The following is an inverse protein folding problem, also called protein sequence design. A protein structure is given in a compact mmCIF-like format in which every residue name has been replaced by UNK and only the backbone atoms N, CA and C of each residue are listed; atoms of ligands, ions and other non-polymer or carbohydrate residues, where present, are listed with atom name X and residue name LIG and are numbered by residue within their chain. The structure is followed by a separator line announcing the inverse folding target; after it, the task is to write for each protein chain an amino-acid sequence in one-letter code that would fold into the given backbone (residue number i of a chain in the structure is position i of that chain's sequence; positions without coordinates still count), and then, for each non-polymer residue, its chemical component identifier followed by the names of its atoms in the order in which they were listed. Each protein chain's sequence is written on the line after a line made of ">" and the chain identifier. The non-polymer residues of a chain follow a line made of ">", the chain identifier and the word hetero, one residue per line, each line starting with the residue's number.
data_IF_910276545838
#
_entry.id   IF_910276545838
#
_cell.length_a   1.000
_cell.length_b   1.000
_cell.length_c   1.000
_cell.angle_alpha   90.00
_cell.angle_beta   90.00
_cell.angle_gamma   90.00
#
_symmetry.space_group_name_H-M   'P 1'
#
loop_
_entity.id
_entity.type
_entity.pdbx_description
1 polymer ?
#
# COMPACT_ATOMS: atom_id res chain seq x y z
N UNK A 1 -27.90 -11.61 -1.90
CA UNK A 1 -26.38 -11.39 -1.64
C UNK A 1 -25.87 -12.86 -0.99
N UNK A 2 -24.59 -13.48 -1.47
CA UNK A 2 -23.98 -14.65 -1.36
C UNK A 2 -23.25 -14.41 0.09
N UNK A 3 -22.31 -13.56 0.16
CA UNK A 3 -21.58 -13.16 1.23
C UNK A 3 -21.74 -11.80 1.62
N UNK A 4 -21.91 -12.41 3.14
CA UNK A 4 -22.16 -10.36 4.11
C UNK A 4 -20.97 -10.66 4.68
N UNK A 5 -20.42 -9.16 5.00
CA UNK A 5 -19.15 -9.22 5.83
C UNK A 5 -19.54 -7.76 6.28
N UNK A 6 -19.81 -8.15 7.73
CA UNK A 6 -20.10 -7.13 8.79
C UNK A 6 -18.73 -6.80 9.63
N UNK A 7 -18.83 -5.45 10.13
CA UNK A 7 -18.00 -4.49 10.70
C UNK A 7 -17.65 -3.56 11.87
N UNK A 8 -18.99 -2.90 11.86
CA UNK A 8 -19.44 -2.51 12.62
C UNK A 8 -19.61 -2.66 13.73
N UNK A 9 -18.36 -1.74 14.87
CA UNK A 9 -17.80 -2.16 16.03
C UNK A 9 -18.00 -0.31 17.08
N UNK A 10 -17.95 0.01 17.81
CA UNK A 10 -18.11 0.93 18.68
C UNK A 10 -17.16 0.81 19.74
N UNK A 11 -16.00 1.48 20.06
CA UNK A 11 -15.09 0.47 21.49
C UNK A 11 -16.20 1.00 22.12
N UNK A 12 -16.16 -0.15 23.53
CA UNK A 12 -16.85 -0.28 24.79
C UNK A 12 -17.90 -0.28 24.87
N UNK A 13 -18.91 -0.05 23.78
CA UNK A 13 -20.21 -0.62 23.51
C UNK A 13 -20.57 -2.15 22.48
N UNK A 14 -21.52 -2.38 22.97
CA UNK A 14 -21.99 -3.60 22.15
C UNK A 14 -21.92 -3.35 20.46
N UNK A 15 -21.61 -4.28 19.85
CA UNK A 15 -22.07 -4.41 18.40
C UNK A 15 -23.48 -3.81 18.23
N UNK A 16 -24.14 -2.95 17.42
CA UNK A 16 -25.50 -3.35 17.10
C UNK A 16 -26.32 -3.96 15.69
N UNK A 17 -26.97 -4.71 16.19
CA UNK A 17 -27.49 -5.68 15.58
C UNK A 17 -28.44 -4.87 13.83
N UNK A 18 -27.50 -5.14 12.82
CA UNK A 18 -27.87 -4.84 11.82
C UNK A 18 -28.40 -5.73 10.88
N UNK A 19 -27.79 -7.00 10.69
CA UNK A 19 -28.88 -8.00 10.57
C UNK A 19 -29.59 -8.72 11.70
N UNK A 20 -31.24 -8.60 10.96
CA UNK A 20 -32.06 -9.56 11.70
C UNK A 20 -32.43 -10.70 11.78
N UNK A 21 -32.84 -11.25 12.57
CA UNK A 21 -33.26 -13.07 11.72
C UNK A 21 -33.80 -13.59 11.33
N UNK A 22 -34.86 -11.91 10.33
CA UNK A 22 -35.82 -12.21 9.54
C UNK A 22 -35.40 -12.29 7.84
N UNK A 23 -34.44 -11.36 7.97
CA UNK A 23 -33.51 -10.41 6.76
C UNK A 23 -32.93 -11.79 6.78
N UNK A 24 -32.19 -12.49 7.57
CA UNK A 24 -31.08 -13.44 7.67
C UNK A 24 -32.08 -14.89 7.00
N UNK A 25 -33.25 -15.07 7.45
CA UNK A 25 -33.70 -16.08 6.77
C UNK A 25 -34.40 -16.19 5.56
N UNK A 26 -34.67 -14.83 5.04
CA UNK A 26 -34.77 -14.05 3.64
C UNK A 26 -33.25 -14.73 2.82
N UNK A 27 -32.48 -15.14 3.14
CA UNK A 27 -31.13 -15.17 2.09
C UNK A 27 -31.54 -16.63 1.91
N UNK A 28 -30.95 -16.64 0.23
CA UNK A 28 -30.36 -17.99 -0.46
C UNK A 28 -29.79 -19.13 0.70
N UNK A 29 -30.24 -20.37 0.35
CA UNK A 29 -29.23 -21.39 1.39
C UNK A 29 -28.01 -21.28 0.85
N UNK A 30 -27.13 -22.32 1.72
CA UNK A 30 -25.34 -21.75 1.19
C UNK A 30 -25.14 -20.20 1.13
N UNK A 31 -25.64 -18.88 1.56
CA UNK A 31 -25.22 -17.58 1.97
C UNK A 31 -24.30 -18.28 2.85
N UNK A 32 -23.18 -16.59 3.16
CA UNK A 32 -22.22 -16.75 4.47
C UNK A 32 -22.56 -15.45 4.81
N UNK A 33 -22.14 -15.67 5.94
CA UNK A 33 -22.04 -14.48 6.93
C UNK A 33 -21.33 -14.35 7.41
N UNK A 34 -19.59 -13.25 7.70
CA UNK A 34 -18.81 -12.95 8.13
C UNK A 34 -19.15 -11.96 9.22
N UNK A 35 -18.94 -12.68 10.70
CA UNK A 35 -19.20 -11.40 11.62
C UNK A 35 -17.93 -11.07 12.39
N UNK A 36 -17.45 -9.62 12.06
CA UNK A 36 -16.24 -9.23 12.52
C UNK A 36 -16.42 -8.76 13.78
N UNK A 37 -17.64 -8.22 13.60
CA UNK A 37 -17.98 -7.53 15.04
C UNK A 37 -18.44 -8.34 16.35
N UNK A 38 -18.63 -10.07 16.14
CA UNK A 38 -18.49 -10.74 17.47
C UNK A 38 -17.80 -11.04 18.96
N UNK A 39 -16.68 -10.35 18.53
CA UNK A 39 -16.11 -9.63 20.11
C UNK A 39 -17.00 -9.22 21.02
N UNK A 40 -17.79 -8.11 20.16
CA UNK A 40 -18.42 -7.03 20.61
C UNK A 40 -20.21 -7.29 21.06
N UNK A 41 -20.39 -8.66 20.44
CA UNK A 41 -21.74 -8.90 20.18
C UNK A 41 -22.14 -9.74 19.15
N UNK A 42 -21.50 -9.15 18.06
CA UNK A 42 -21.66 -9.33 16.14
C UNK A 42 -23.01 -8.27 16.28
N UNK A 43 -23.01 -8.04 14.63
CA UNK A 43 -23.48 -7.34 13.79
C UNK A 43 -25.02 -8.26 13.40
N UNK A 44 -25.15 -9.08 13.59
CA UNK A 44 -25.90 -10.30 13.01
C UNK A 44 -26.50 -11.02 14.20
N UNK A 45 -28.18 -10.87 13.93
CA UNK A 45 -28.90 -11.43 15.07
C UNK A 45 -28.64 -13.34 15.46
N UNK A 46 -28.01 -14.23 14.62
CA UNK A 46 -27.83 -15.54 14.60
C UNK A 46 -26.03 -15.57 15.13
N UNK A 47 -25.22 -14.58 15.26
CA UNK A 47 -24.11 -14.91 15.54
C UNK A 47 -23.39 -15.38 17.10
N UNK A 48 -22.91 -16.27 17.24
CA UNK A 48 -22.66 -17.00 18.37
C UNK A 48 -21.08 -16.50 18.42
N UNK A 49 -20.55 -15.83 19.10
CA UNK A 49 -19.16 -15.38 19.44
C UNK A 49 -17.68 -16.58 19.71
N UNK A 50 -16.96 -16.80 18.59
CA UNK A 50 -16.07 -17.93 18.49
C UNK A 50 -16.73 -19.21 17.91
N UNK A 51 -18.16 -18.96 17.09
CA UNK A 51 -18.77 -20.31 16.45
C UNK A 51 -19.15 -20.41 15.07
N UNK A 52 -18.78 -21.50 14.22
CA UNK A 52 -19.64 -21.31 13.16
C UNK A 52 -21.14 -22.00 13.50
N UNK A 53 -22.12 -20.48 12.97
CA UNK A 53 -23.86 -21.49 13.12
C UNK A 53 -24.02 -21.83 11.74
N UNK A 54 -25.31 -22.48 11.20
CA UNK A 54 -25.96 -22.91 10.51
C UNK A 54 -27.43 -22.47 11.00
N UNK A 55 -28.23 -21.68 10.03
CA UNK A 55 -29.46 -21.60 10.31
C UNK A 55 -30.28 -22.60 9.38
N UNK A 56 -31.59 -23.09 10.10
CA UNK A 56 -32.47 -24.21 9.73
C UNK A 56 -32.87 -24.16 8.20
N UNK A 57 -32.41 -22.61 7.82
CA UNK A 57 -32.73 -22.17 6.26
C UNK A 57 -31.57 -22.25 5.59
N UNK A 58 -30.22 -22.83 6.25
CA UNK A 58 -28.65 -23.18 5.60
C UNK A 58 -28.15 -21.80 5.59
N UNK A 59 -28.21 -20.97 6.17
CA UNK A 59 -27.30 -19.61 6.02
C UNK A 59 -25.80 -20.19 6.69
N UNK A 60 -24.69 -19.73 6.31
CA UNK A 60 -23.89 -20.39 7.15
C UNK A 60 -23.14 -18.43 7.98
N UNK A 61 -23.01 -18.61 9.21
CA UNK A 61 -22.75 -17.57 9.99
C UNK A 61 -21.41 -17.77 11.12
N UNK A 62 -20.49 -17.05 10.26
CA UNK A 62 -18.89 -17.20 10.88
C UNK A 62 -18.66 -16.30 12.05
N UNK A 63 -18.68 -16.59 13.37
CA UNK A 63 -18.38 -15.54 14.42
C UNK A 63 -16.87 -15.40 15.16
N UNK A 64 -15.93 -15.59 14.56
CA UNK A 64 -14.63 -16.41 14.93
C UNK A 64 -14.14 -15.12 15.33
N UNK A 65 -14.01 -14.92 17.31
CA UNK A 65 -13.33 -13.89 17.43
C UNK A 65 -11.86 -13.93 17.35
N UNK A 66 -11.12 -14.75 16.82
CA UNK A 66 -9.97 -14.67 16.64
C UNK A 66 -8.99 -14.79 14.87
N UNK A 67 -9.35 -14.09 14.48
CA UNK A 67 -9.64 -14.07 12.86
C UNK A 67 -8.02 -14.00 12.91
N UNK A 68 -7.37 -12.99 13.80
CA UNK A 68 -6.06 -12.13 13.22
C UNK A 68 -5.20 -13.28 13.72
N UNK A 69 -5.47 -14.33 14.73
CA UNK A 69 -4.40 -15.82 15.12
C UNK A 69 -4.67 -17.03 13.57
N UNK A 70 -5.55 -16.60 12.73
CA UNK A 70 -5.90 -17.91 11.75
C UNK A 70 -5.09 -17.19 10.84
N UNK A 71 -4.21 -16.46 10.58
CA UNK A 71 -3.10 -15.86 9.72
C UNK A 71 -1.95 -15.40 10.64
N UNK A 72 -1.65 -16.33 11.67
CA UNK A 72 -0.16 -15.82 12.59
C UNK A 72 1.09 -15.38 12.15
N UNK A 73 1.36 -15.66 10.93
CA UNK A 73 2.66 -15.03 10.58
C UNK A 73 2.55 -14.02 10.34
N UNK A 74 1.36 -13.22 9.54
CA UNK A 74 1.42 -12.23 9.07
C UNK A 74 0.50 -11.19 10.16
N UNK A 75 0.30 -11.70 11.25
CA UNK A 75 -0.34 -10.55 12.24
C UNK A 75 0.70 -10.72 13.00
N UNK A 76 1.54 -11.62 13.37
CA UNK A 76 2.97 -11.75 14.43
C UNK A 76 4.01 -10.41 13.18
N UNK A 77 4.18 -10.86 12.15
CA UNK A 77 4.98 -9.45 11.18
C UNK A 77 4.62 -8.52 11.57
N UNK A 78 3.03 -8.26 11.15
CA UNK A 78 3.14 -6.87 11.37
C UNK A 78 2.65 -6.28 12.93
N UNK A 79 2.32 -6.97 13.63
CA UNK A 79 2.27 -6.29 15.21
C UNK A 79 4.02 -6.18 15.55
N UNK A 80 4.94 -6.48 15.29
CA UNK A 80 6.05 -6.58 15.46
C UNK A 80 6.68 -5.45 14.95
N UNK A 81 6.01 -5.43 13.36
CA UNK A 81 6.70 -3.59 12.66
C UNK A 81 6.05 -2.63 14.12
N UNK A 82 4.50 -2.97 14.06
CA UNK A 82 4.02 -1.52 15.26
C UNK A 82 5.03 -1.35 16.21
N UNK A 83 5.40 -2.29 17.28
CA UNK A 83 6.23 -2.49 17.58
C UNK A 83 7.24 -1.83 17.20
N UNK A 84 8.37 -1.73 16.05
CA UNK A 84 9.68 -1.52 16.21
C UNK A 84 8.98 -0.15 16.06
N UNK A 85 8.08 0.40 15.47
CA UNK A 85 8.02 1.90 14.85
C UNK A 85 7.68 2.19 16.14
N UNK A 86 7.24 1.73 17.30
CA UNK A 86 6.99 2.92 18.67
C UNK A 86 8.07 2.68 19.23
N UNK A 87 9.19 1.59 18.97
CA UNK A 87 10.07 1.68 19.81
C UNK A 87 11.48 2.99 19.33
N UNK A 88 10.87 2.95 18.01
CA UNK A 88 11.95 4.49 17.71
C UNK A 88 11.43 5.73 17.66
N UNK A 89 9.41 5.77 18.14
CA UNK A 89 9.48 6.61 18.47
C UNK A 89 10.03 6.97 20.07
N UNK A 90 10.28 5.79 20.93
CA UNK A 90 10.30 5.87 22.54
C UNK A 90 11.55 6.08 22.65
N UNK A 91 12.70 6.16 21.54
CA UNK A 91 14.19 6.54 21.56
C UNK A 91 14.53 6.96 20.19
N UNK A 92 14.18 8.29 20.32
CA UNK A 92 14.69 9.12 19.26
C UNK A 92 16.47 9.21 18.48
N UNK A 93 17.28 8.86 19.55
CA UNK A 93 18.58 8.89 19.36
C UNK A 93 18.88 7.32 18.64
N UNK A 94 18.25 6.52 19.03
CA UNK A 94 18.61 5.01 18.45
C UNK A 94 19.92 4.50 19.49
N UNK A 95 19.74 5.19 20.73
CA UNK A 95 20.60 4.47 21.93
C UNK A 95 19.92 3.22 22.60
N UNK A 96 18.99 3.12 22.51
CA UNK A 96 18.51 1.93 23.13
C UNK A 96 17.74 2.57 25.02
N UNK A 97 18.17 4.33 25.10
CA UNK A 97 17.15 4.67 26.50
C UNK A 97 15.93 5.28 25.62
N UNK A 98 15.00 5.03 26.70
CA UNK A 98 13.41 5.21 26.51
C UNK A 98 13.27 6.31 26.89
N UNK A 99 13.00 6.92 26.42
CA UNK A 99 12.31 8.70 26.82
C UNK A 99 10.68 8.55 26.72
N UNK A 100 9.89 8.96 27.51
CA UNK A 100 8.71 8.80 27.99
C UNK A 100 8.67 10.49 27.67
N UNK A 101 8.38 10.86 26.83
CA UNK A 101 8.14 12.76 26.32
C UNK A 101 6.92 12.72 26.26
N UNK A 102 6.37 13.72 27.76
CA UNK A 102 4.79 13.52 27.59
C UNK A 102 3.68 14.79 26.95
N UNK A 103 5.37 15.40 26.32
CA UNK A 103 4.65 16.50 25.53
C UNK A 103 4.47 16.09 23.84
N UNK A 104 4.93 14.91 23.49
CA UNK A 104 4.58 13.86 22.53
C UNK A 104 3.09 13.62 22.66
N UNK A 105 2.32 14.21 21.55
CA UNK A 105 0.97 13.72 21.92
C UNK A 105 0.66 12.48 21.84
N UNK A 106 1.03 11.67 20.84
CA UNK A 106 1.03 9.97 20.68
C UNK A 106 1.64 9.23 22.06
N UNK A 107 2.90 9.79 22.52
CA UNK A 107 3.59 8.96 23.66
C UNK A 107 2.22 9.36 24.97
N UNK A 108 1.81 9.96 25.01
CA UNK A 108 0.87 10.64 25.69
C UNK A 108 -0.38 10.26 25.92
N UNK A 109 -0.78 10.10 24.69
CA UNK A 109 -2.03 8.71 24.45
C UNK A 109 -1.90 7.37 24.86
N UNK A 110 -0.77 7.21 24.57
CA UNK A 110 -0.64 5.53 24.72
C UNK A 110 -0.05 5.26 26.26
N UNK A 111 0.60 5.99 26.97
CA UNK A 111 0.92 5.85 28.18
C UNK A 111 -0.26 6.18 28.90
N UNK A 112 -0.47 4.57 30.11
CA UNK A 112 -2.02 4.27 31.04
C UNK A 112 -1.59 4.54 32.28
N UNK A 113 -0.24 4.53 32.48
CA UNK A 113 0.52 4.59 33.72
C UNK A 113 2.34 4.43 34.07
N UNK A 114 2.73 5.56 34.81
CA UNK A 114 3.72 5.66 34.92
C UNK A 114 4.32 5.83 36.47
N UNK A 115 5.49 4.67 37.14
CA UNK A 115 6.05 4.78 38.30
C UNK A 115 5.06 4.67 39.34
N UNK A 116 3.23 4.06 38.99
CA UNK A 116 2.23 3.43 39.58
C UNK A 116 1.46 4.21 40.11
N UNK A 117 1.61 5.54 39.10
CA UNK A 117 0.54 6.43 38.87
C UNK A 117 -0.79 5.80 37.74
N UNK A 118 -1.35 6.15 37.78
CA UNK A 118 -2.23 5.92 36.60
C UNK A 118 -2.88 7.13 36.07
N UNK A 119 -2.22 7.65 34.44
CA UNK A 119 -2.22 8.61 33.61
C UNK A 119 -3.46 8.79 32.36
N UNK A 120 -4.18 7.52 32.45
CA UNK A 120 -5.79 7.63 32.13
C UNK A 120 -7.03 7.64 32.30
N UNK A 121 -8.05 8.83 31.81
CA UNK A 121 -8.42 9.19 30.61
C UNK A 121 -6.78 9.94 30.15
N UNK A 122 -6.44 9.67 29.18
CA UNK A 122 -5.79 10.83 28.06
C UNK A 122 -5.79 12.46 27.67
N UNK A 123 -5.33 13.37 27.92
CA UNK A 123 -5.81 14.71 27.30
C UNK A 123 -6.83 14.88 25.81
N UNK A 124 -7.53 15.22 25.84
CA UNK A 124 -8.18 15.97 24.04
C UNK A 124 -6.85 16.24 23.41
N UNK A 125 -6.58 15.33 22.02
CA UNK A 125 -5.66 15.71 21.69
C UNK A 125 -5.69 16.65 20.43
N UNK A 126 -5.20 18.34 21.32
CA UNK A 126 -4.75 19.44 20.43
C UNK A 126 -4.52 19.30 19.29
N UNK A 127 -4.73 18.54 18.38
CA UNK A 127 -4.55 18.63 16.70
C UNK A 127 -4.48 19.96 16.46
N UNK A 128 -2.81 20.43 16.75
CA UNK A 128 -3.04 21.90 15.75
C UNK A 128 -3.11 21.13 14.11
N UNK A 129 -4.09 21.13 13.78
CA UNK A 129 -4.55 20.93 12.49
C UNK A 129 -3.15 22.06 11.59
N UNK A 130 -2.02 21.15 11.02
CA UNK A 130 -1.58 21.95 9.76
C UNK A 130 -2.54 21.49 8.69
N UNK A 131 -3.88 22.40 8.52
CA UNK A 131 -4.28 22.14 8.04
C UNK A 131 -3.82 23.13 6.59
N UNK A 132 -3.29 22.38 5.73
CA UNK A 132 -3.14 22.60 4.69
C UNK A 132 -4.64 23.39 3.03
N UNK A 133 -4.76 24.02 4.29
CA UNK A 133 -6.68 25.00 3.87
C UNK A 133 -6.13 26.22 3.69
N UNK A 134 -4.69 26.94 3.18
CA UNK A 134 -4.78 28.40 3.44
C UNK A 134 -5.87 28.35 2.16
N UNK A 135 -7.20 28.53 2.47
CA UNK A 135 -8.34 29.68 1.87
C UNK A 135 -9.09 29.94 3.32
N UNK A 136 -8.42 31.47 3.09
CA UNK A 136 -9.50 32.18 4.27
C UNK A 136 -9.47 33.75 3.34
N UNK A 137 -10.66 34.41 3.03
CA UNK A 137 -10.93 35.26 2.88
C UNK A 137 -11.06 36.27 3.59
N UNK A 138 -10.07 37.19 3.58
CA UNK A 138 -10.82 38.80 4.49
C UNK A 138 -10.29 40.06 3.39
N UNK A 139 -11.40 40.98 3.22
CA UNK A 139 -12.06 41.71 2.09
C UNK A 139 -10.98 43.12 2.18
N UNK A 140 -10.62 43.86 1.21
CA UNK A 140 -10.66 45.17 0.76
C UNK A 140 -9.46 45.80 0.80
N UNK A 141 -9.21 45.68 -0.20
CA UNK A 141 -7.97 46.64 -0.70
C UNK A 141 -8.84 46.88 -2.82
N UNK A 142 -9.45 48.29 -2.71
CA UNK A 142 -10.20 48.31 -3.82
C UNK A 142 -9.28 47.66 -5.81
N UNK A 143 -10.01 46.84 -6.00
CA UNK A 143 -9.56 46.67 -7.65
C UNK A 143 -8.81 47.57 -8.43
N UNK A 144 -8.30 48.01 -9.01
CA UNK A 144 -8.34 48.74 -10.25
C UNK A 144 -8.67 47.65 -11.28
N UNK A 145 -9.70 48.13 -12.09
CA UNK A 145 -10.24 47.01 -13.21
C UNK A 145 -9.74 47.30 -13.95
N UNK A 146 -8.78 45.92 -14.32
CA UNK A 146 -7.87 45.60 -15.22
C UNK A 146 -8.77 44.55 -16.35
N UNK A 147 -9.44 45.31 -17.04
CA UNK A 147 -10.14 44.40 -18.46
C UNK A 147 -8.94 43.45 -19.11
N UNK A 148 -9.40 42.43 -19.33
CA UNK A 148 -8.91 41.97 -20.46
C UNK A 148 -8.96 40.36 -20.40
N UNK A 149 -9.44 39.27 -21.44
CA UNK A 149 -9.38 38.09 -21.50
C UNK A 149 -8.41 37.24 -21.30
N UNK A 150 -7.79 36.10 -20.00
CA UNK A 150 -6.83 35.33 -20.20
C UNK A 150 -7.47 34.10 -21.03
N UNK A 151 -7.27 34.26 -21.94
CA UNK A 151 -7.37 32.96 -23.62
C UNK A 151 -6.97 32.32 -22.82
N UNK A 152 -7.01 30.79 -22.88
CA UNK A 152 -6.57 29.75 -22.89
C UNK A 152 -5.95 29.55 -23.52
N UNK A 153 -4.21 29.60 -23.91
CA UNK A 153 -3.31 29.73 -24.56
C UNK A 153 -3.85 28.16 -25.31
N UNK A 154 -4.13 28.12 -26.87
CA UNK A 154 -4.08 26.58 -27.63
C UNK A 154 -2.91 26.11 -27.23
N UNK A 155 -2.74 25.00 -27.58
CA UNK A 155 -1.89 24.08 -27.28
C UNK A 155 -1.76 23.85 -28.91
N UNK A 156 -0.57 24.50 -29.45
CA UNK A 156 -0.67 24.25 -30.85
C UNK A 156 -0.65 23.47 -31.68
N UNK A 157 -1.84 22.57 -32.04
CA UNK A 157 -1.33 21.50 -33.00
C UNK A 157 -0.09 21.05 -33.61
N UNK A 158 0.11 22.29 -34.75
CA UNK A 158 1.66 22.03 -34.93
C UNK A 158 2.87 21.48 -33.97
N UNK A 159 3.13 21.69 -32.48
CA UNK A 159 3.71 21.78 -31.74
C UNK A 159 4.19 19.92 -31.38
N UNK A 160 2.69 19.07 -31.20
CA UNK A 160 2.72 17.88 -31.18
C UNK A 160 3.42 17.10 -32.64
N UNK A 161 2.65 17.55 -34.02
CA UNK A 161 3.50 17.19 -34.90
C UNK A 161 4.63 17.36 -35.05
N UNK A 162 5.57 18.72 -34.96
CA UNK A 162 7.07 18.88 -34.78
C UNK A 162 7.61 17.80 -34.00
N UNK A 163 7.17 17.43 -32.75
CA UNK A 163 7.63 16.73 -32.02
C UNK A 163 7.75 15.03 -32.70
N UNK A 164 6.58 14.85 -33.22
CA UNK A 164 6.36 13.84 -33.60
C UNK A 164 7.30 12.96 -34.92
N UNK A 165 7.03 14.51 -35.40
CA UNK A 165 8.18 14.55 -37.09
C UNK A 165 9.99 14.66 -36.68
N UNK A 166 10.09 14.82 -35.60
CA UNK A 166 11.72 15.04 -34.94
C UNK A 166 12.28 13.42 -35.01
N UNK A 167 10.83 13.04 -33.72
CA UNK A 167 10.82 11.95 -33.49
C UNK A 167 10.49 10.39 -34.40
N UNK A 168 10.10 10.78 -35.65
CA UNK A 168 10.01 9.63 -36.99
C UNK A 168 11.52 10.21 -38.05
N UNK A 169 12.21 11.17 -37.67
CA UNK A 169 12.88 11.08 -38.95
C UNK A 169 13.99 10.74 -38.05
N UNK A 170 14.18 11.02 -36.41
CA UNK A 170 15.40 10.19 -35.46
C UNK A 170 15.36 9.19 -35.55
N UNK A 171 14.21 8.23 -35.66
CA UNK A 171 13.60 6.73 -36.09
C UNK A 171 14.70 6.18 -37.27
N UNK A 172 14.18 7.05 -38.32
CA UNK A 172 14.76 6.71 -39.79
C UNK A 172 16.17 6.43 -39.62
N UNK A 173 16.76 7.86 -38.75
CA UNK A 173 18.01 7.89 -38.84
C UNK A 173 19.01 7.15 -38.00
N UNK A 174 18.51 6.21 -36.69
CA UNK A 174 18.68 5.33 -35.95
C UNK A 174 18.55 4.04 -37.31
N UNK A 175 17.71 4.34 -37.65
CA UNK A 175 17.68 2.87 -38.18
C UNK A 175 18.42 2.74 -39.38
N UNK A 176 18.81 3.31 -39.94
CA UNK A 176 20.32 3.59 -41.33
C UNK A 176 21.60 3.49 -40.48
N UNK A 177 21.52 3.92 -38.95
CA UNK A 177 23.03 3.65 -38.86
C UNK A 177 23.18 2.26 -37.84
N UNK A 178 22.03 1.55 -37.57
CA UNK A 178 22.47 0.33 -37.00
C UNK A 178 21.72 -0.64 -37.10
N UNK A 179 22.77 -2.35 -37.02
CA UNK A 179 22.37 -3.13 -37.33
C UNK A 179 21.10 -3.91 -36.79
N UNK A 180 20.73 -4.72 -37.69
CA UNK A 180 18.95 -4.89 -37.69
C UNK A 180 19.28 -5.83 -36.41
N UNK A 181 20.23 -6.78 -35.82
CA UNK A 181 19.82 -7.34 -34.70
C UNK A 181 19.43 -6.25 -33.34
N UNK A 182 20.54 -5.39 -33.40
CA UNK A 182 20.00 -4.41 -32.84
C UNK A 182 18.76 -3.99 -32.66
N UNK A 183 18.38 -2.96 -33.45
CA UNK A 183 17.32 -2.80 -34.11
C UNK A 183 15.92 -3.55 -33.36
N UNK A 184 15.57 -4.79 -33.81
CA UNK A 184 14.90 -5.82 -33.11
C UNK A 184 14.96 -5.96 -31.62
N UNK A 185 16.19 -5.96 -30.77
CA UNK A 185 16.65 -5.97 -29.32
C UNK A 185 15.73 -4.66 -28.99
N UNK A 186 16.08 -3.54 -29.84
CA UNK A 186 15.59 -2.04 -29.38
C UNK A 186 14.01 -1.71 -29.43
N UNK A 187 13.65 -2.42 -30.60
CA UNK A 187 12.43 -2.25 -30.51
C UNK A 187 11.22 -3.35 -29.23
N UNK A 188 11.78 -4.33 -29.21
CA UNK A 188 11.14 -5.18 -28.27
C UNK A 188 11.30 -4.51 -27.09
N UNK A 189 12.49 -3.63 -26.67
CA UNK A 189 12.67 -2.86 -25.29
C UNK A 189 11.80 -1.60 -25.33
N UNK A 190 11.16 -0.94 -26.32
CA UNK A 190 10.28 0.50 -26.19
C UNK A 190 8.89 -0.77 -26.12
N UNK A 191 8.80 -1.50 -26.86
CA UNK A 191 7.48 -2.42 -26.41
C UNK A 191 7.27 -2.72 -25.17
N UNK A 192 8.49 -2.95 -24.37
CA UNK A 192 8.24 -3.79 -23.14
C UNK A 192 8.02 -2.84 -22.20
N UNK A 193 8.63 -0.95 -22.58
CA UNK A 193 8.22 -0.58 -21.85
C UNK A 193 7.19 0.21 -21.73
N UNK A 194 5.93 0.18 -22.84
CA UNK A 194 4.93 0.87 -23.33
C UNK A 194 3.97 -0.75 -22.25
N UNK A 195 4.47 -1.60 -22.42
CA UNK A 195 3.57 -2.91 -21.75
C UNK A 195 3.76 -2.54 -20.26
N UNK A 196 4.77 -2.37 -19.56
CA UNK A 196 5.31 -2.14 -18.56
C UNK A 196 4.56 -1.18 -17.72
N UNK A 197 4.79 0.92 -18.57
CA UNK A 197 3.51 1.70 -18.15
C UNK A 197 2.33 1.01 -17.98
N UNK A 198 1.42 0.55 -19.09
CA UNK A 198 0.16 0.15 -18.96
C UNK A 198 -0.59 -0.94 -17.86
N UNK A 199 0.62 -2.19 -17.38
CA UNK A 199 0.43 -2.89 -15.92
C UNK A 199 0.80 -2.33 -15.00
N UNK A 200 1.40 -1.31 -14.89
CA UNK A 200 1.12 -0.46 -12.92
C UNK A 200 0.73 0.61 -13.32
N UNK A 201 0.21 1.17 -14.49
CA UNK A 201 -0.43 2.38 -14.31
C UNK A 201 -1.45 2.43 -13.48
N UNK A 202 -2.27 1.59 -13.37
CA UNK A 202 -3.70 1.00 -12.79
C UNK A 202 -3.46 0.26 -11.15
N UNK A 203 -2.57 0.13 -10.94
CA UNK A 203 -2.63 -1.18 -9.45
C UNK A 203 -3.00 -0.11 -8.10
N UNK A 204 -3.94 -0.72 -7.45
CA UNK A 204 -4.80 -0.04 -6.22
C UNK A 204 -3.36 0.20 -4.90
N UNK A 205 -3.79 1.67 -4.44
CA UNK A 205 -2.70 1.98 -3.72
C UNK A 205 -2.21 1.01 -2.79
N UNK A 206 -3.22 -0.23 -2.01
CA UNK A 206 -2.84 -1.15 -1.26
C UNK A 206 -1.63 -2.23 -1.68
N UNK A 207 -1.43 -2.03 -2.90
CA UNK A 207 -0.40 -2.56 -3.86
C UNK A 207 0.91 -2.25 -4.27
N UNK A 208 0.99 -0.81 -3.97
CA UNK A 208 2.36 -0.44 -4.18
C UNK A 208 3.55 -0.76 -3.31
N UNK A 209 3.50 -0.94 -1.77
CA UNK A 209 4.29 -1.56 -1.49
C UNK A 209 4.58 -3.14 -1.69
N UNK A 210 4.00 -4.19 -1.98
CA UNK A 210 3.85 -5.52 -2.63
C UNK A 210 4.55 -5.08 -4.11
N UNK A 211 4.19 -4.32 -4.69
CA UNK A 211 4.64 -4.13 -6.16
C UNK A 211 6.30 -3.38 -6.18
N UNK A 212 6.62 -3.08 -4.77
CA UNK A 212 8.01 -2.30 -5.28
C UNK A 212 8.78 -4.01 -4.64
N UNK A 213 8.80 -4.46 -4.03
CA UNK A 213 9.01 -6.17 -3.54
C UNK A 213 9.26 -6.96 -4.71
N UNK A 214 7.83 -7.19 -5.23
CA UNK A 214 8.06 -8.24 -6.32
C UNK A 214 9.16 -7.40 -7.80
N UNK A 215 9.69 -5.94 -7.82
CA UNK A 215 10.24 -5.50 -8.89
C UNK A 215 11.58 -5.54 -8.60
N UNK A 216 12.02 -5.57 -6.88
CA UNK A 216 13.15 -5.92 -6.36
C UNK A 216 13.53 -7.38 -6.96
N UNK A 217 12.88 -8.53 -6.68
CA UNK A 217 12.72 -9.54 -7.02
C UNK A 217 13.10 -10.13 -8.32
N UNK A 218 12.36 -9.23 -9.23
CA UNK A 218 12.09 -9.49 -10.66
C UNK A 218 13.84 -8.60 -11.53
N UNK A 219 14.34 -7.71 -10.81
CA UNK A 219 15.59 -6.95 -10.73
C UNK A 219 16.59 -8.12 -11.02
N UNK A 220 16.58 -9.40 -10.29
CA UNK A 220 17.31 -10.41 -10.42
C UNK A 220 17.27 -11.19 -11.26
N UNK A 221 17.11 -10.73 -12.53
CA UNK A 221 17.16 -11.21 -14.00
C UNK A 221 18.95 -10.94 -14.68
N UNK A 222 19.63 -10.06 -13.53
CA UNK A 222 21.10 -10.00 -13.67
C UNK A 222 21.71 -11.05 -13.77
N UNK A 223 21.12 -12.03 -13.13
CA UNK A 223 21.67 -13.68 -13.40
C UNK A 223 21.89 -14.25 -14.10
N UNK A 224 21.27 -13.94 -15.72
CA UNK A 224 21.15 -14.59 -16.00
C UNK A 224 22.54 -13.90 -17.32
N UNK A 225 23.04 -12.81 -16.72
CA UNK A 225 24.14 -12.05 -17.52
C UNK A 225 25.35 -12.96 -16.13
N UNK A 226 25.53 -12.47 -15.66
CA UNK A 226 26.59 -13.34 -14.62
C UNK A 226 26.84 -15.01 -15.07
N UNK A 227 25.42 -15.42 -15.40
CA UNK A 227 25.82 -17.47 -15.62
C UNK A 227 26.59 -17.43 -16.88
N UNK A 228 26.17 -16.31 -17.84
CA UNK A 228 26.95 -16.92 -18.93
C UNK A 228 28.16 -16.13 -19.15
N UNK A 229 28.48 -15.38 -17.96
CA UNK A 229 30.07 -14.65 -17.81
C UNK A 229 31.01 -15.64 -16.85
N UNK A 230 30.52 -16.52 -15.97
CA UNK A 230 30.86 -17.35 -15.50
C UNK A 230 32.07 -18.73 -15.94
N UNK A 231 31.86 -19.21 -17.58
CA UNK A 231 32.57 -19.18 -18.17
C UNK A 231 33.98 -19.15 -18.84
N UNK A 232 33.24 -17.65 -18.73
CA UNK A 232 34.95 -16.77 -19.52
C UNK A 232 36.07 -17.26 -20.18
N UNK A 233 36.51 -18.20 -19.02
CA UNK A 233 38.16 -18.75 -18.89
C UNK A 233 39.11 -18.02 -18.20
N UNK A 234 38.66 -16.51 -17.99
CA UNK A 234 39.53 -15.50 -17.63
C UNK A 234 39.00 -15.43 -15.83
N UNK A 235 40.34 -15.55 -15.21
CA UNK A 235 39.84 -15.50 -13.74
C UNK A 235 39.11 -13.99 -13.35
N UNK A 236 39.58 -13.39 -13.46
CA UNK A 236 38.93 -11.86 -13.03
C UNK A 236 38.23 -11.52 -13.73
N UNK A 237 37.55 -12.31 -14.41
CA UNK A 237 35.65 -12.32 -15.31
C UNK A 237 35.29 -12.98 -14.45
N UNK A 238 35.47 -14.45 -14.51
CA UNK A 238 34.84 -15.21 -13.45
C UNK A 238 34.67 -14.85 -11.85
N UNK A 239 35.55 -14.44 -11.48
CA UNK A 239 35.59 -13.89 -10.05
C UNK A 239 34.28 -12.81 -9.69
N UNK A 240 34.55 -11.71 -10.95
CA UNK A 240 33.58 -10.69 -10.73
C UNK A 240 31.82 -11.04 -10.79
N UNK A 241 31.73 -12.05 -11.83
CA UNK A 241 30.69 -13.00 -12.29
C UNK A 241 30.30 -13.92 -11.05
N UNK A 242 30.45 -14.76 -10.07
CA UNK A 242 30.72 -15.30 -9.12
C UNK A 242 30.05 -14.14 -7.84
N UNK A 243 30.90 -12.91 -7.99
CA UNK A 243 30.48 -12.13 -6.78
C UNK A 243 28.92 -11.51 -7.47
N UNK A 244 28.74 -11.66 -8.50
CA UNK A 244 27.88 -10.89 -9.21
C UNK A 244 26.37 -12.00 -8.90
N UNK A 245 26.64 -12.80 -8.58
CA UNK A 245 25.73 -14.39 -8.46
C UNK A 245 24.89 -14.19 -7.21
N UNK A 246 26.38 -13.97 -6.36
CA UNK A 246 26.15 -14.19 -5.08
C UNK A 246 25.05 -12.64 -4.83
N UNK A 247 25.56 -11.29 -4.75
CA UNK A 247 24.64 -10.46 -4.80
C UNK A 247 23.14 -10.17 -5.74
N UNK A 248 22.89 -10.98 -6.97
CA UNK A 248 21.91 -11.39 -7.09
C UNK A 248 21.31 -12.38 -6.62
N UNK A 249 21.63 -13.20 -5.77
CA UNK A 249 20.94 -14.15 -4.84
C UNK A 249 20.23 -13.41 -4.05
N UNK A 250 20.45 -12.67 -3.14
CA UNK A 250 20.23 -11.94 -2.12
C UNK A 250 18.98 -11.34 -2.76
N UNK A 251 19.15 -10.12 -3.97
CA UNK A 251 17.84 -9.83 -4.74
C UNK A 251 16.75 -10.81 -5.02
N UNK A 252 16.87 -12.13 -5.31
CA UNK A 252 15.95 -13.29 -5.57
C UNK A 252 15.13 -13.28 -4.30
N UNK A 253 15.83 -13.77 -3.28
CA UNK A 253 15.39 -14.51 -1.69
C UNK A 253 15.05 -12.94 -0.97
N UNK A 254 15.25 -12.24 -1.45
CA UNK A 254 15.06 -10.51 -0.41
C UNK A 254 14.05 -10.08 -1.17
N UNK A 255 13.90 -10.08 -2.29
CA UNK A 255 12.57 -9.36 -2.77
C UNK A 255 11.37 -10.63 -2.68
#
# INVERSE_FOLDING_TARGET
>A
MDVIITTAAIPGKKAPILLTKEMIDQMRPGSVIVDLAAPSGGNCAYTAPGEKVVTDRGVIILGYTDLASRLPAQASQLYATNLYHLTALLSPEKNGSIQLTHEDPIIRTMLVSEKGEILYPPPPIQVSQKSTSSTDHTSDKKAPALQSGRQKHPRHPGRLFFISLIAFIAALFLGSLLPETFLSHFMVFVLSCIVGYYVIWNVSHSLHTPLMAETNAISGIIIVGTLLQMGSGHFVVSLLAWIGILLVSINIFGG
#
